data_IF_204576147744
#
_entry.id   IF_204576147744
#
_cell.length_a   1.000
_cell.length_b   1.000
_cell.length_c   1.000
_cell.angle_alpha   90.00
_cell.angle_beta   90.00
_cell.angle_gamma   90.00
#
_symmetry.space_group_name_H-M   'P 1'
#
loop_
_entity.id
_entity.type
_entity.pdbx_description
1 polymer ?
#
# COMPACT_ATOMS: atom_id res chain seq x y z
N UNK A 1 -0.55 -8.86 -7.83
CA UNK A 1 -0.08 -8.48 -6.66
C UNK A 1 -0.70 -9.29 -5.67
N UNK A 2 -0.39 -9.75 -4.48
CA UNK A 2 -0.95 -10.20 -3.03
C UNK A 2 -1.08 -9.29 -2.31
N UNK A 3 -2.11 -9.19 -0.98
CA UNK A 3 -2.38 -8.37 -0.09
C UNK A 3 -1.74 -7.65 0.70
N UNK A 4 -0.88 -8.93 1.62
CA UNK A 4 0.46 -8.37 2.11
C UNK A 4 1.71 -6.80 1.48
N UNK A 5 1.97 -7.68 0.62
CA UNK A 5 2.37 -7.32 -0.38
C UNK A 5 2.22 -5.56 -0.86
N UNK A 6 0.90 -5.70 -0.70
CA UNK A 6 0.19 -4.06 -1.32
C UNK A 6 0.25 -3.00 0.13
N UNK A 7 -0.22 -3.68 1.38
CA UNK A 7 0.06 -2.85 2.35
C UNK A 7 1.22 -2.54 2.62
N UNK A 8 2.47 -3.26 2.60
CA UNK A 8 4.01 -2.95 2.53
C UNK A 8 4.22 -2.02 1.48
N UNK A 9 4.12 -2.30 0.36
CA UNK A 9 4.33 -1.15 -0.65
C UNK A 9 3.79 -0.32 -0.47
N UNK A 10 2.55 0.27 -0.24
CA UNK A 10 1.94 1.55 0.43
C UNK A 10 2.50 2.40 1.31
N UNK A 11 3.03 1.53 2.16
CA UNK A 11 3.81 1.85 3.58
C UNK A 11 4.86 2.32 3.15
N UNK A 12 5.73 1.78 2.30
CA UNK A 12 7.00 2.06 2.18
C UNK A 12 7.23 2.96 0.95
N UNK A 13 6.48 3.01 0.14
CA UNK A 13 6.32 4.11 -0.61
C UNK A 13 6.10 5.42 -0.17
N UNK A 14 5.07 5.92 0.89
CA UNK A 14 5.34 6.80 2.06
C UNK A 14 6.09 7.13 2.97
N UNK A 15 7.14 6.55 2.44
CA UNK A 15 8.34 6.31 3.25
C UNK A 15 8.26 6.30 4.61
N UNK A 16 7.20 5.86 5.00
CA UNK A 16 7.44 5.50 6.39
C UNK A 16 7.57 4.10 7.70
N UNK A 17 8.01 3.88 8.60
CA UNK A 17 8.36 3.00 8.79
C UNK A 17 7.46 2.23 9.63
N UNK A 18 6.92 1.21 9.92
CA UNK A 18 5.84 0.30 10.93
C UNK A 18 5.71 1.37 12.01
N UNK A 19 6.51 2.07 12.88
CA UNK A 19 6.13 2.78 14.01
C UNK A 19 5.77 3.67 13.60
N UNK A 20 5.90 4.46 12.32
CA UNK A 20 5.45 6.32 11.99
C UNK A 20 3.68 5.60 11.57
N UNK A 21 3.55 4.49 11.14
CA UNK A 21 2.51 3.88 10.32
C UNK A 21 1.58 3.76 11.17
N UNK A 22 2.12 2.85 12.25
CA UNK A 22 1.09 2.77 13.57
C UNK A 22 0.62 3.50 14.30
N UNK A 23 1.57 5.12 14.89
CA UNK A 23 1.14 6.08 15.48
C UNK A 23 -0.17 6.54 15.71
N UNK A 24 -1.28 6.73 14.06
CA UNK A 24 -2.63 7.10 14.58
C UNK A 24 -3.25 6.23 15.22
N UNK A 25 -2.86 5.08 15.27
CA UNK A 25 -3.78 4.18 15.95
C UNK A 25 -3.49 3.98 17.44
N UNK A 26 -2.44 4.87 18.03
CA UNK A 26 -1.95 4.89 19.27
C UNK A 26 -3.67 5.48 20.04
N UNK A 27 -4.54 4.52 20.45
CA UNK A 27 -5.00 5.21 21.95
C UNK A 27 -4.55 5.05 22.93
N UNK A 28 -3.89 4.64 23.49
CA UNK A 28 -3.23 4.47 24.98
C UNK A 28 -1.83 4.19 24.64
N UNK A 29 -0.68 4.68 25.38
CA UNK A 29 0.30 4.30 24.82
C UNK A 29 0.75 2.81 25.57
N UNK A 30 0.04 2.33 26.19
CA UNK A 30 0.57 0.79 26.37
C UNK A 30 0.06 -0.27 25.26
N UNK A 31 -0.62 0.49 24.78
CA UNK A 31 -1.75 -0.13 23.11
C UNK A 31 -0.48 -0.34 22.07
N UNK A 32 1.11 0.99 21.98
CA UNK A 32 1.72 0.99 21.13
C UNK A 32 2.91 -0.32 20.85
N UNK A 33 2.80 -0.88 21.82
CA UNK A 33 3.75 -2.28 21.05
C UNK A 33 2.76 -3.47 20.36
N UNK A 34 1.30 -3.62 20.46
CA UNK A 34 0.40 -4.56 20.17
C UNK A 34 -0.08 -3.90 18.73
N UNK A 35 -0.20 -2.43 18.60
CA UNK A 35 -0.49 -1.81 17.56
C UNK A 35 0.58 -2.01 16.43
N UNK A 36 2.18 -1.70 16.82
CA UNK A 36 2.90 -2.30 16.39
C UNK A 36 3.32 -3.49 15.59
N UNK A 37 3.13 -4.65 16.43
CA UNK A 37 3.44 -5.81 15.99
C UNK A 37 2.23 -6.31 15.07
N UNK A 38 0.51 -5.69 15.18
CA UNK A 38 -0.07 -5.90 14.60
C UNK A 38 -0.03 -5.39 13.02
N UNK A 39 0.52 -3.92 12.96
CA UNK A 39 0.74 -3.44 11.74
C UNK A 39 2.27 -4.33 11.15
N UNK A 40 2.99 -4.56 11.43
CA UNK A 40 4.03 -5.80 11.13
C UNK A 40 3.66 -7.01 10.63
N UNK A 41 2.34 -7.70 11.14
CA UNK A 41 2.02 -8.51 10.88
C UNK A 41 0.81 -8.53 9.67
N UNK A 42 0.35 -7.73 9.45
CA UNK A 42 -0.29 -7.28 8.47
C UNK A 42 0.41 -6.99 6.91
N UNK A 43 1.82 -7.37 6.93
CA UNK A 43 3.17 -7.39 5.54
C UNK A 43 3.67 -8.53 5.65
N UNK A 44 2.96 -9.46 6.47
CA UNK A 44 3.56 -11.28 6.74
C UNK A 44 3.19 -11.89 5.47
N UNK A 45 3.22 -12.90 4.88
CA UNK A 45 2.40 -14.01 3.92
C UNK A 45 1.52 -14.47 4.29
N UNK A 46 0.18 -14.68 3.73
CA UNK A 46 -0.81 -14.66 3.94
C UNK A 46 -1.92 -14.21 4.94
N UNK A 47 -1.33 -13.13 5.54
CA UNK A 47 -2.42 -12.61 6.57
C UNK A 47 -2.87 -11.90 6.08
N UNK A 48 -4.34 -11.56 6.58
CA UNK A 48 -5.16 -10.46 6.08
C UNK A 48 -5.75 -9.84 7.25
N UNK A 49 -6.18 -8.69 6.87
CA UNK A 49 -7.14 -7.85 7.92
C UNK A 49 -8.34 -8.38 7.75
N UNK A 50 -8.50 -8.13 9.12
CA UNK A 50 -9.72 -9.51 9.52
C UNK A 50 -10.85 -8.37 9.03
N UNK A 51 -12.00 -9.42 8.74
CA UNK A 51 -13.54 -8.36 8.41
C UNK A 51 -14.10 -7.92 10.04
N UNK A 52 -13.82 -6.88 9.94
CA UNK A 52 -14.77 -5.46 11.04
C UNK A 52 -13.51 -5.21 11.81
N UNK A 53 -11.92 -4.99 11.25
CA UNK A 53 -11.41 -4.05 11.22
C UNK A 53 -11.37 -3.05 10.71
N UNK A 54 -11.61 -1.87 11.26
CA UNK A 54 -11.90 -1.02 10.41
C UNK A 54 -10.76 -0.47 9.48
N UNK A 55 -11.18 -0.84 8.23
CA UNK A 55 -10.01 -0.48 7.09
C UNK A 55 -10.09 1.07 6.72
N UNK A 56 -10.80 1.53 6.99
CA UNK A 56 -10.69 2.88 7.21
C UNK A 56 -9.74 3.60 7.68
N UNK A 57 -8.75 2.32 8.37
CA UNK A 57 -8.01 3.48 9.50
C UNK A 57 -6.53 2.99 8.55
N UNK A 58 -5.95 2.21 7.64
CA UNK A 58 -4.69 2.44 7.02
C UNK A 58 -4.55 3.71 6.11
N UNK A 59 -5.84 4.05 5.81
CA UNK A 59 -5.67 5.48 4.81
C UNK A 59 -5.28 6.85 6.10
N UNK A 60 -5.28 6.64 7.18
CA UNK A 60 -5.13 7.89 8.38
C UNK A 60 -3.64 7.82 8.55
N UNK A 61 -3.10 6.72 8.21
CA UNK A 61 -1.36 6.60 8.08
C UNK A 61 -0.30 6.81 6.50
N UNK A 62 -1.03 6.61 5.67
CA UNK A 62 -0.92 6.49 4.36
C UNK A 62 -2.04 6.22 2.96
N UNK A 63 -1.26 6.60 2.05
CA UNK A 63 -2.35 6.65 0.84
C UNK A 63 -2.68 5.30 1.17
N UNK A 64 -3.99 4.70 0.65
CA UNK A 64 -4.42 3.49 1.19
C UNK A 64 -5.69 2.56 0.43
N UNK A 65 -5.83 2.57 -0.79
CA UNK A 65 -7.63 2.32 -1.01
C UNK A 65 -8.04 1.01 -0.62
N UNK A 66 -8.89 1.27 0.24
CA UNK A 66 -9.66 -0.60 0.58
C UNK A 66 -10.49 -1.23 -0.54
N UNK A 67 -10.54 -0.68 -1.90
CA UNK A 67 -11.78 -1.52 -2.53
C UNK A 67 -10.15 -2.22 -3.42
N UNK A 68 -9.31 -1.94 -3.52
CA UNK A 68 -8.16 -2.39 -4.09
C UNK A 68 -7.64 -3.59 -3.42
N UNK A 69 -7.65 -3.19 -1.80
CA UNK A 69 -7.23 -3.95 -1.11
C UNK A 69 -7.45 -5.26 -0.85
N UNK A 70 -9.29 -5.33 -0.99
CA UNK A 70 -10.81 -6.30 -1.16
C UNK A 70 -10.41 -7.17 -2.18
N UNK A 71 -10.34 -6.10 -3.48
CA UNK A 71 -10.30 -7.02 -4.72
C UNK A 71 -8.64 -8.15 -4.78
N UNK A 72 -7.98 -7.39 -4.17
CA UNK A 72 -6.80 -8.45 -4.04
C UNK A 72 -6.98 -9.72 -3.18
N UNK A 73 -7.77 -9.45 -1.85
CA UNK A 73 -8.19 -10.77 -1.07
C UNK A 73 -9.37 -11.12 -1.77
N UNK A 74 -9.95 -11.11 -1.97
CA UNK A 74 -10.96 -11.48 -3.37
C UNK A 74 -11.61 -12.10 -3.77
N UNK A 75 -11.41 -10.80 -4.66
CA UNK A 75 -11.55 -10.66 -6.33
C UNK A 75 -10.69 -11.92 -7.00
N UNK A 76 -10.82 -12.57 -8.30
CA UNK A 76 -10.27 -13.28 -8.84
C UNK A 76 -9.08 -12.39 -9.83
N UNK A 77 -7.98 -13.16 -10.04
CA UNK A 77 -6.67 -12.30 -10.45
C UNK A 77 -7.51 -11.32 -11.97
N UNK A 78 -8.03 -11.80 -12.56
CA UNK A 78 -8.55 -11.14 -13.94
C UNK A 78 -9.43 -10.18 -13.31
N UNK A 79 -9.87 -9.90 -12.27
CA UNK A 79 -10.57 -8.64 -11.80
C UNK A 79 -10.00 -7.68 -11.19
N UNK A 80 -8.38 -8.00 -10.68
CA UNK A 80 -7.26 -7.31 -10.20
C UNK A 80 -7.02 -6.14 -10.61
N UNK A 81 -7.18 -4.57 -10.56
CA UNK A 81 -6.41 -3.23 -11.01
C UNK A 81 -5.32 -3.52 -11.80
N UNK A 82 -5.07 -2.96 -12.35
CA UNK A 82 -3.72 -2.72 -12.87
C UNK A 82 -2.85 -1.95 -11.51
N UNK A 83 -1.86 -2.20 -10.73
CA UNK A 83 -1.00 -1.87 -9.63
C UNK A 83 0.58 -1.69 -10.19
N UNK A 84 1.24 -0.53 -9.88
CA UNK A 84 2.79 -0.49 -9.84
C UNK A 84 3.13 -1.19 -8.53
N UNK A 85 4.01 -1.78 -9.57
CA UNK A 85 4.90 -2.80 -8.77
C UNK A 85 5.99 -2.43 -7.77
N UNK A 86 5.94 -0.81 -7.92
CA UNK A 86 7.00 -0.33 -6.94
C UNK A 86 6.35 0.19 -5.61
N UNK A 87 5.04 0.72 -5.93
CA UNK A 87 4.73 1.30 -4.90
C UNK A 87 3.02 1.17 -4.64
N UNK A 88 2.44 0.25 -5.57
CA UNK A 88 1.19 -0.19 -5.67
C UNK A 88 0.14 0.73 -5.88
N UNK A 89 0.33 2.01 -5.81
CA UNK A 89 -0.46 2.98 -7.03
C UNK A 89 -1.55 2.41 -8.05
N UNK A 90 -2.61 2.20 -7.98
CA UNK A 90 -3.64 1.36 -8.98
C UNK A 90 -4.05 2.75 -10.17
N UNK A 91 -4.61 2.25 -11.03
CA UNK A 91 -4.93 3.27 -12.20
C UNK A 91 -6.52 4.00 -12.26
N UNK A 92 -6.72 4.09 -11.30
CA UNK A 92 -8.43 4.78 -10.34
C UNK A 92 -7.75 5.93 -9.63
N UNK A 93 -7.23 5.72 -8.89
CA UNK A 93 -6.57 7.00 -8.25
C UNK A 93 -5.91 8.03 -8.68
N UNK A 94 -5.59 9.36 -7.90
CA UNK A 94 -5.06 10.40 -8.76
C UNK A 94 -3.90 10.69 -7.44
N UNK A 95 -2.55 10.64 -7.88
CA UNK A 95 -1.75 10.91 -7.46
C UNK A 95 -0.24 11.43 -8.16
N UNK A 96 0.12 13.12 -7.67
CA UNK A 96 0.98 13.52 -8.42
C UNK A 96 2.12 13.17 -8.49
N UNK A 97 2.75 13.02 -9.48
CA UNK A 97 4.56 12.84 -9.85
C UNK A 97 5.26 14.22 -9.82
N UNK A 98 6.80 13.77 -9.79
CA UNK A 98 7.86 14.60 -9.57
C UNK A 98 7.74 15.58 -9.87
N UNK A 99 7.08 16.32 -11.15
CA UNK A 99 6.95 17.60 -11.87
C UNK A 99 5.44 18.18 -11.44
N UNK A 100 4.56 17.33 -10.78
CA UNK A 100 3.42 17.90 -10.36
C UNK A 100 2.35 17.66 -11.03
N UNK A 101 2.52 16.63 -12.20
CA UNK A 101 1.33 16.00 -12.87
C UNK A 101 0.70 15.01 -12.70
N UNK A 102 -0.56 14.62 -13.10
CA UNK A 102 -0.75 13.68 -12.33
C UNK A 102 0.06 12.20 -12.77
N UNK A 103 -0.05 11.33 -12.00
CA UNK A 103 1.08 9.91 -12.46
C UNK A 103 0.02 9.35 -13.15
N UNK A 104 0.70 8.43 -14.47
CA UNK A 104 0.19 7.88 -15.35
C UNK A 104 1.33 6.64 -15.30
N UNK A 105 0.96 5.31 -16.05
CA UNK A 105 1.77 4.81 -16.21
C UNK A 105 3.35 4.67 -17.31
N UNK A 106 4.25 4.42 -16.72
CA UNK A 106 5.43 4.48 -17.23
C UNK A 106 5.90 3.67 -18.75
N UNK A 107 6.52 4.56 -19.55
CA UNK A 107 6.25 4.06 -21.12
C UNK A 107 7.45 3.20 -21.40
N UNK A 108 8.79 3.73 -20.51
CA UNK A 108 9.88 2.50 -20.20
C UNK A 108 9.92 1.28 -19.71
N UNK A 109 8.88 1.31 -18.41
CA UNK A 109 8.20 -0.08 -17.91
C UNK A 109 7.44 0.04 -17.30
N UNK A 110 6.07 -0.68 -18.45
CA UNK A 110 4.61 -0.64 -17.93
C UNK A 110 4.09 -1.14 -16.98
N UNK A 111 5.37 -1.74 -16.08
CA UNK A 111 4.70 -2.15 -14.52
C UNK A 111 5.02 -1.08 -13.30
N UNK A 112 5.51 0.22 -14.06
CA UNK A 112 5.84 1.19 -13.30
C UNK A 112 5.21 2.44 -13.37
N UNK A 113 4.75 3.10 -12.30
CA UNK A 113 3.54 4.30 -12.59
C UNK A 113 5.26 5.20 -12.75
N UNK A 114 4.45 6.31 -13.18
CA UNK A 114 5.63 7.57 -13.88
C UNK A 114 6.46 8.46 -12.45
N UNK A 115 5.55 8.48 -11.45
CA UNK A 115 6.80 8.64 -10.13
C UNK A 115 7.89 7.77 -10.21
N UNK A 116 6.96 6.57 -10.02
CA UNK A 116 8.22 5.62 -9.28
C UNK A 116 9.33 5.02 -10.57
N UNK A 117 9.25 5.43 -11.52
CA UNK A 117 10.33 5.79 -12.56
C UNK A 117 11.08 6.60 -12.36
N UNK A 118 10.57 7.68 -11.91
CA UNK A 118 11.13 8.79 -12.14
C UNK A 118 12.04 8.90 -10.72
N UNK A 119 11.96 8.42 -9.76
CA UNK A 119 12.18 8.21 -8.40
C UNK A 119 13.11 7.24 -9.02
N UNK A 120 13.48 6.23 -9.35
CA UNK A 120 14.51 4.91 -9.65
C UNK A 120 13.74 3.90 -8.88
N UNK A 121 12.60 4.08 -8.14
CA UNK A 121 12.31 2.64 -7.10
C UNK A 121 12.21 1.14 -7.66
N UNK A 122 12.60 0.55 -7.33
CA UNK A 122 12.54 -0.83 -7.28
C UNK A 122 11.21 -1.66 -7.44
N UNK A 123 10.72 -2.54 -8.13
CA UNK A 123 9.88 -3.26 -8.03
C UNK A 123 10.01 -4.85 -6.93
N UNK A 124 8.92 -4.94 -6.69
CA UNK A 124 8.94 -6.25 -5.76
C UNK A 124 8.70 -7.17 -5.78
N UNK A 125 10.06 -8.55 -6.07
CA UNK A 125 9.80 -9.20 -6.34
C UNK A 125 8.97 -10.05 -5.28
N UNK A 126 8.16 -10.95 -6.04
CA UNK A 126 6.83 -11.38 -5.68
C UNK A 126 7.32 -12.38 -4.73
#
# INVERSE_FOLDING_TARGET
MKPWIYVRLRREAAGLSIEEAARPFWKQEHHRADVERNLARLEQPGVRLRRGFHTADLARAFPFEIEVYRQLCEAPEESHPRLCLACGWDEWTIQPDTLGQDSTWSTSDPQLCTLCEQLGRAKAVG
#
